data_IF_230794817762
#
_entry.id   IF_230794817762
#
_cell.length_a   1.000
_cell.length_b   1.000
_cell.length_c   1.000
_cell.angle_alpha   90.00
_cell.angle_beta   90.00
_cell.angle_gamma   90.00
#
_symmetry.space_group_name_H-M   'P 1'
#
loop_
_entity.id
_entity.type
_entity.pdbx_description
1 polymer ?
#
# COMPACT_ATOMS: atom_id res chain seq x y z
N UNK A 1 2.93 13.68 -23.72
CA UNK A 1 3.27 13.09 -21.88
C UNK A 1 1.73 12.48 -21.87
N UNK A 2 2.56 11.10 -21.58
CA UNK A 2 0.89 10.27 -21.35
C UNK A 2 0.79 10.41 -19.98
N UNK A 3 -0.02 11.13 -19.15
CA UNK A 3 -0.31 10.64 -18.08
C UNK A 3 -1.60 9.70 -17.76
N UNK A 4 -1.17 9.01 -17.73
CA UNK A 4 -2.32 7.25 -17.30
C UNK A 4 -3.68 7.75 -16.43
N UNK A 5 -4.23 8.61 -15.99
CA UNK A 5 -5.69 7.99 -15.58
C UNK A 5 -6.40 6.80 -15.42
N UNK A 6 -5.45 5.81 -15.15
CA UNK A 6 -5.84 4.56 -15.06
C UNK A 6 -6.04 4.13 -13.69
N UNK A 7 -7.21 3.30 -13.08
CA UNK A 7 -7.42 2.39 -12.26
C UNK A 7 -6.87 2.79 -11.17
N UNK A 8 -7.10 3.90 -10.11
CA UNK A 8 -6.51 4.29 -9.18
C UNK A 8 -7.32 3.63 -7.78
N UNK A 9 -7.29 2.37 -7.91
CA UNK A 9 -7.91 1.79 -6.67
C UNK A 9 -7.22 0.54 -5.80
N UNK A 10 -6.54 -0.51 -6.74
CA UNK A 10 -6.09 -1.51 -6.89
C UNK A 10 -3.92 -1.21 -6.74
N UNK A 11 -3.77 -0.46 -7.95
CA UNK A 11 -1.99 -0.59 -7.82
C UNK A 11 -1.46 0.62 -6.77
N UNK A 12 -2.63 2.04 -6.41
CA UNK A 12 -2.23 2.72 -5.60
C UNK A 12 -2.07 2.34 -4.05
N UNK A 13 -2.76 1.07 -3.77
CA UNK A 13 -2.79 0.28 -2.33
C UNK A 13 -1.64 -0.52 -2.00
N UNK A 14 -1.11 -1.14 -3.44
CA UNK A 14 -0.06 -2.17 -3.46
C UNK A 14 1.45 -1.06 -3.57
N UNK A 15 1.66 0.12 -4.22
CA UNK A 15 2.89 0.84 -4.05
C UNK A 15 2.82 1.64 -3.14
N UNK A 16 1.42 1.82 -2.16
CA UNK A 16 1.81 2.29 -0.80
C UNK A 16 2.33 1.96 0.16
N UNK A 17 1.85 0.43 0.15
CA UNK A 17 2.60 -0.67 1.12
C UNK A 17 3.75 -1.16 0.54
N UNK A 18 4.07 -1.37 -0.58
CA UNK A 18 5.57 -1.35 -0.79
C UNK A 18 6.36 -0.67 -0.34
N UNK A 19 6.18 1.09 -0.70
CA UNK A 19 6.98 1.75 -0.06
C UNK A 19 7.22 1.93 1.01
N UNK A 20 5.77 1.27 1.87
CA UNK A 20 5.96 1.27 3.53
C UNK A 20 6.80 -0.02 4.06
N UNK A 21 7.42 -0.79 3.15
CA UNK A 21 8.27 -1.56 3.57
C UNK A 21 9.64 -1.01 3.06
N UNK A 22 10.10 -0.38 2.09
CA UNK A 22 11.11 0.19 1.54
C UNK A 22 11.62 1.02 2.89
N UNK A 23 10.49 2.08 3.35
CA UNK A 23 10.55 3.20 3.64
C UNK A 23 10.38 2.76 5.10
N UNK A 24 11.91 2.81 6.44
CA UNK A 24 11.46 2.64 7.70
C UNK A 24 10.15 3.28 8.78
N UNK A 25 9.64 4.45 8.30
CA UNK A 25 8.83 5.25 8.95
C UNK A 25 7.15 5.18 7.84
N UNK A 26 6.44 4.47 8.68
CA UNK A 26 5.07 4.64 7.74
C UNK A 26 4.69 6.29 8.24
N UNK A 27 4.14 6.77 9.40
CA UNK A 27 4.02 8.40 9.90
C UNK A 27 4.88 8.90 8.68
N UNK A 28 5.65 9.14 8.33
CA UNK A 28 6.10 9.73 7.17
C UNK A 28 5.89 9.79 6.02
N UNK A 29 5.90 8.25 5.41
CA UNK A 29 5.28 7.84 4.52
C UNK A 29 3.43 8.85 4.27
N UNK A 30 2.92 8.32 5.07
CA UNK A 30 1.86 8.77 5.32
C UNK A 30 1.42 10.07 5.01
N UNK A 31 1.53 11.06 5.95
CA UNK A 31 2.02 12.50 5.70
C UNK A 31 2.00 13.02 4.14
N UNK A 32 3.16 12.50 3.66
CA UNK A 32 3.45 12.64 2.20
C UNK A 32 2.64 12.34 1.26
N UNK A 33 1.99 11.12 1.21
CA UNK A 33 0.97 10.71 0.61
C UNK A 33 -0.49 11.25 0.98
N UNK A 34 -0.51 12.20 1.95
CA UNK A 34 -1.63 12.46 2.60
C UNK A 34 -2.80 11.68 3.18
N UNK A 35 -2.59 10.41 3.49
CA UNK A 35 -3.01 9.53 3.72
C UNK A 35 -3.27 9.35 6.00
N UNK A 36 -3.69 8.10 6.20
CA UNK A 36 -3.69 8.32 7.62
C UNK A 36 -2.79 7.08 7.69
N UNK A 37 -1.44 6.84 8.95
CA UNK A 37 -0.46 6.03 9.20
C UNK A 37 -1.93 4.78 8.97
N UNK A 38 -2.56 4.72 10.23
CA UNK A 38 -3.23 3.68 10.44
C UNK A 38 -3.99 2.83 9.21
N UNK A 39 -4.31 3.51 8.05
CA UNK A 39 -4.86 2.89 6.68
C UNK A 39 -4.08 2.41 5.91
N UNK A 40 -2.18 2.51 6.32
CA UNK A 40 -1.29 1.90 5.67
C UNK A 40 -1.04 0.55 6.69
N UNK A 41 -1.04 0.81 8.12
CA UNK A 41 -1.35 -0.39 8.70
C UNK A 41 -2.24 -1.30 8.25
N UNK A 42 -3.39 -1.01 7.78
CA UNK A 42 -4.71 -2.23 7.77
C UNK A 42 -4.19 -2.46 6.25
N UNK A 43 -3.66 -1.85 5.16
CA UNK A 43 -2.97 -2.21 4.26
C UNK A 43 -2.13 -3.50 4.34
N UNK A 44 -1.26 -3.16 5.15
CA UNK A 44 0.16 -4.03 5.20
C UNK A 44 -0.53 -5.30 5.07
N UNK A 45 -1.39 -5.77 6.64
CA UNK A 45 -2.31 -6.40 7.27
C UNK A 45 -3.33 -7.57 6.08
N UNK A 46 -4.04 -6.39 5.07
CA UNK A 46 -4.35 -7.04 4.06
C UNK A 46 -3.56 -7.99 3.08
N UNK A 47 -2.29 -6.99 2.95
CA UNK A 47 -1.65 -7.48 1.39
C UNK A 47 -0.96 -8.93 2.23
N UNK A 48 -0.36 -9.06 3.28
CA UNK A 48 -0.13 -10.32 4.31
C UNK A 48 -1.29 -11.44 4.23
N UNK A 49 -2.43 -11.13 4.38
CA UNK A 49 -3.23 -12.02 4.57
C UNK A 49 -3.90 -12.29 2.88
N UNK A 50 -3.84 -11.65 2.25
CA UNK A 50 -3.75 -11.45 0.43
C UNK A 50 -2.85 -12.70 0.07
N UNK A 51 -1.64 -12.28 0.34
CA UNK A 51 -0.23 -13.27 0.10
C UNK A 51 -0.75 -14.47 0.88
N UNK A 52 -0.93 -14.59 2.00
CA UNK A 52 -1.35 -16.03 2.48
C UNK A 52 -2.36 -16.75 2.33
N UNK A 53 -3.73 -16.00 2.00
CA UNK A 53 -4.74 -17.11 1.16
C UNK A 53 -4.44 -17.47 -0.13
N UNK A 54 -3.61 -17.09 -0.94
CA UNK A 54 -3.31 -17.27 -2.00
C UNK A 54 -2.05 -18.73 -2.04
N UNK A 55 -0.82 -18.87 -0.94
CA UNK A 55 -0.57 -19.61 -1.06
C UNK A 55 -0.34 -21.29 -0.32
N UNK A 56 -1.59 -20.96 0.44
CA UNK A 56 -1.74 -22.19 0.97
C UNK A 56 -3.38 -23.08 0.33
N UNK A 57 -3.35 -23.94 -0.51
CA UNK A 57 -4.09 -24.98 -1.35
C UNK A 57 -3.23 -26.27 -0.32
#
# INVERSE_FOLDING_TARGET
MHIIIRQFTGEYKLETVRLSYQRGSIVELASELGLRPSLIYRWRSEFETSGEKKFSG
#
